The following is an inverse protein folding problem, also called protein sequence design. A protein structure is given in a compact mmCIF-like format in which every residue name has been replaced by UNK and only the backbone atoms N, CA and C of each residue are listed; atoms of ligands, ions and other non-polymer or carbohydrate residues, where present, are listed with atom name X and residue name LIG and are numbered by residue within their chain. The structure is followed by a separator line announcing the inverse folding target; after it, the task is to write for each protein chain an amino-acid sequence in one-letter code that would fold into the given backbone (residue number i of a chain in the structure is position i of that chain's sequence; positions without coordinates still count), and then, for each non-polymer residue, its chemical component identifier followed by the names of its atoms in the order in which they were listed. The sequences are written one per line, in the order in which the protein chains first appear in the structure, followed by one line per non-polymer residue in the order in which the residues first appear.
data_IF_544370709545
#
_entry.id   IF_544370709545
#
_cell.length_a   1.000
_cell.length_b   1.000
_cell.length_c   1.000
_cell.angle_alpha   90.00
_cell.angle_beta   90.00
_cell.angle_gamma   90.00
#
_symmetry.space_group_name_H-M   'P 1'
#
loop_
_entity.id
_entity.type
_entity.pdbx_description
1 polymer ?
#
# COMPACT_ATOMS: atom_id res chain seq x y z
N UNK A 1 65.24 -51.56 -91.02
CA UNK A 1 64.60 -50.76 -90.85
C UNK A 1 63.54 -50.63 -90.43
N UNK A 2 62.90 -50.58 -89.11
CA UNK A 2 63.35 -49.77 -87.63
C UNK A 2 62.31 -48.25 -88.03
N UNK A 3 61.47 -48.43 -86.92
CA UNK A 3 60.43 -47.20 -86.17
C UNK A 3 59.03 -47.76 -86.17
N UNK A 4 58.56 -48.34 -85.70
CA UNK A 4 57.72 -47.98 -84.68
C UNK A 4 57.46 -46.71 -84.50
N UNK A 5 56.23 -46.10 -84.74
CA UNK A 5 55.66 -44.87 -83.91
C UNK A 5 54.35 -45.65 -83.12
N UNK A 6 53.87 -46.48 -81.82
CA UNK A 6 52.98 -46.09 -81.24
C UNK A 6 52.99 -45.24 -80.57
N UNK A 7 51.64 -44.19 -81.08
CA UNK A 7 51.45 -42.82 -80.26
C UNK A 7 50.40 -42.76 -79.57
N UNK A 8 49.64 -42.86 -78.48
CA UNK A 8 48.41 -43.73 -77.76
C UNK A 8 47.39 -42.26 -78.51
N UNK A 9 46.58 -42.29 -78.62
CA UNK A 9 45.09 -41.19 -78.57
C UNK A 9 44.47 -42.06 -78.60
N UNK A 10 44.44 -43.09 -77.41
CA UNK A 10 42.46 -43.61 -76.82
C UNK A 10 42.31 -42.60 -75.52
N UNK A 11 41.22 -42.12 -75.90
CA UNK A 11 40.49 -41.88 -74.59
C UNK A 11 41.10 -41.32 -73.34
N UNK A 12 41.35 -40.27 -72.82
CA UNK A 12 41.15 -40.04 -72.00
C UNK A 12 40.14 -38.19 -71.61
N UNK A 13 38.67 -38.95 -72.09
CA UNK A 13 38.16 -38.70 -70.54
C UNK A 13 38.23 -37.77 -69.61
N UNK A 14 36.92 -36.60 -70.23
CA UNK A 14 36.36 -35.73 -69.12
C UNK A 14 37.22 -35.47 -67.58
N UNK A 15 37.82 -34.52 -67.47
CA UNK A 15 37.79 -33.43 -66.80
C UNK A 15 38.21 -31.77 -67.15
N UNK A 16 37.38 -31.25 -68.00
CA UNK A 16 36.67 -30.02 -67.59
C UNK A 16 36.32 -29.77 -66.49
N UNK A 17 36.93 -29.99 -65.25
CA UNK A 17 36.07 -29.45 -64.14
C UNK A 17 35.44 -28.38 -64.09
N UNK A 18 34.07 -28.42 -64.73
CA UNK A 18 33.27 -27.14 -64.23
C UNK A 18 33.25 -26.34 -63.43
N UNK A 19 34.55 -25.57 -62.45
CA UNK A 19 33.79 -25.72 -61.16
C UNK A 19 32.64 -24.42 -61.17
N UNK A 20 31.36 -25.09 -60.88
CA UNK A 20 30.24 -24.52 -60.50
C UNK A 20 30.59 -24.25 -59.08
N UNK A 21 30.75 -22.87 -59.21
CA UNK A 21 30.43 -21.75 -58.07
C UNK A 21 28.88 -21.48 -57.84
N UNK A 22 28.50 -22.97 -56.53
CA UNK A 22 26.86 -22.53 -56.52
C UNK A 22 27.19 -21.17 -55.44
N UNK A 23 26.90 -20.52 -56.43
CA UNK A 23 25.82 -19.15 -55.28
C UNK A 23 24.81 -19.39 -54.69
N UNK A 24 24.51 -19.83 -53.77
CA UNK A 24 23.18 -19.87 -52.59
C UNK A 24 22.54 -18.62 -52.48
N UNK A 25 22.22 -17.95 -52.91
CA UNK A 25 21.09 -16.59 -52.61
C UNK A 25 20.44 -16.21 -51.48
N UNK A 26 21.27 -15.77 -50.49
CA UNK A 26 20.29 -16.06 -49.10
C UNK A 26 19.15 -15.51 -49.10
N UNK A 27 19.09 -14.75 -50.06
CA UNK A 27 17.45 -13.82 -49.82
C UNK A 27 16.15 -14.85 -49.72
N UNK A 28 16.15 -15.86 -49.66
CA UNK A 28 14.70 -16.84 -49.44
C UNK A 28 14.92 -17.08 -48.05
N UNK A 29 16.03 -16.99 -47.22
CA UNK A 29 16.28 -17.66 -45.48
C UNK A 29 16.13 -15.87 -45.51
N UNK A 30 16.49 -14.62 -45.75
CA UNK A 30 16.52 -13.48 -45.14
C UNK A 30 15.22 -13.15 -45.39
N UNK A 31 14.20 -13.06 -46.06
CA UNK A 31 13.05 -13.48 -46.22
C UNK A 31 11.79 -13.71 -45.07
N UNK A 32 12.45 -15.50 -44.95
CA UNK A 32 11.96 -15.80 -44.08
C UNK A 32 11.81 -15.25 -42.73
N UNK A 33 13.22 -14.86 -42.33
CA UNK A 33 13.60 -14.43 -40.90
C UNK A 33 12.99 -12.82 -40.53
N UNK A 34 12.81 -12.37 -42.11
CA UNK A 34 12.19 -10.91 -42.02
C UNK A 34 10.73 -10.71 -41.71
N UNK A 35 10.13 -11.83 -42.19
CA UNK A 35 8.20 -12.18 -42.12
C UNK A 35 8.29 -12.57 -40.35
N UNK A 36 9.29 -13.09 -40.07
CA UNK A 36 8.70 -14.02 -38.78
C UNK A 36 8.67 -12.47 -37.69
N UNK A 37 10.02 -12.07 -37.90
CA UNK A 37 10.26 -10.61 -37.02
C UNK A 37 9.04 -9.68 -36.88
N UNK A 38 8.24 -9.39 -38.18
CA UNK A 38 7.70 -8.54 -38.99
C UNK A 38 6.38 -9.07 -37.92
N UNK A 39 5.84 -10.25 -38.13
CA UNK A 39 4.87 -10.99 -37.36
C UNK A 39 4.92 -10.87 -35.84
N UNK A 40 6.07 -10.95 -35.19
CA UNK A 40 6.21 -11.08 -33.83
C UNK A 40 6.21 -9.52 -33.40
N UNK A 41 6.72 -8.33 -33.91
CA UNK A 41 6.72 -7.00 -33.74
C UNK A 41 5.21 -6.50 -33.91
N UNK A 42 4.51 -7.07 -35.14
CA UNK A 42 2.76 -6.64 -34.91
C UNK A 42 2.46 -7.75 -33.63
N UNK A 43 2.80 -8.68 -32.95
CA UNK A 43 2.09 -9.18 -31.95
C UNK A 43 2.62 -8.36 -30.75
N UNK A 44 3.30 -8.15 -30.50
CA UNK A 44 4.05 -6.87 -29.35
C UNK A 44 3.47 -5.80 -29.70
N UNK A 45 3.38 -5.21 -31.09
CA UNK A 45 2.21 -4.02 -30.75
C UNK A 45 1.05 -4.17 -30.58
N UNK A 46 0.18 -5.39 -30.91
CA UNK A 46 -1.47 -5.32 -30.30
C UNK A 46 -1.41 -5.28 -28.71
N UNK A 47 -0.14 -6.44 -28.16
CA UNK A 47 0.00 -6.11 -26.69
C UNK A 47 0.03 -5.22 -26.29
N UNK A 48 0.50 -4.36 -26.47
CA UNK A 48 0.84 -2.70 -26.51
C UNK A 48 -0.12 -2.07 -25.97
N UNK A 49 -1.04 -1.75 -27.42
CA UNK A 49 -1.96 -1.32 -27.92
C UNK A 49 -3.25 -2.19 -26.70
N UNK A 50 -3.37 -3.17 -26.34
CA UNK A 50 -4.36 -3.40 -25.47
C UNK A 50 -3.66 -2.86 -23.97
N UNK A 51 -2.59 -3.11 -23.74
CA UNK A 51 -2.10 -2.52 -22.06
C UNK A 51 -2.66 -1.21 -22.24
N UNK A 52 -1.75 -0.28 -23.09
CA UNK A 52 -2.16 0.86 -22.97
C UNK A 52 -3.36 1.84 -22.87
N UNK A 53 -4.70 0.51 -23.55
CA UNK A 53 -6.21 0.95 -23.43
C UNK A 53 -6.94 0.38 -22.10
N UNK A 54 -5.89 -0.12 -21.70
CA UNK A 54 -6.63 -1.06 -20.07
C UNK A 54 -5.82 0.34 -18.56
N UNK A 55 -5.03 0.27 -19.16
CA UNK A 55 -3.87 1.54 -18.91
C UNK A 55 -5.30 2.89 -18.41
N UNK A 56 -5.19 3.19 -19.78
CA UNK A 56 -6.17 4.76 -19.89
C UNK A 56 -7.38 4.19 -19.18
N UNK A 57 -8.00 3.36 -19.26
CA UNK A 57 -9.09 2.73 -18.23
C UNK A 57 -8.87 3.16 -16.70
N UNK A 58 -7.82 2.06 -16.28
CA UNK A 58 -7.59 2.60 -15.00
C UNK A 58 -7.53 3.55 -14.35
N UNK A 59 -5.91 4.84 -15.20
CA UNK A 59 -6.25 6.12 -15.09
C UNK A 59 -7.59 6.85 -15.01
N UNK A 60 -8.59 6.64 -16.47
CA UNK A 60 -9.68 7.45 -15.83
C UNK A 60 -10.61 7.41 -14.70
N UNK A 61 -10.60 5.87 -14.24
CA UNK A 61 -11.44 5.67 -13.08
C UNK A 61 -10.58 6.27 -11.80
N UNK A 62 -9.84 6.15 -11.46
CA UNK A 62 -8.85 6.79 -10.62
C UNK A 62 -8.64 8.65 -10.58
N UNK A 63 -9.24 9.15 -11.58
CA UNK A 63 -8.95 10.69 -11.82
C UNK A 63 -10.57 10.71 -11.37
N UNK A 64 -11.52 9.78 -11.90
CA UNK A 64 -13.31 10.30 -11.30
C UNK A 64 -13.07 10.06 -9.52
N UNK A 65 -12.98 9.01 -9.18
CA UNK A 65 -12.71 8.77 -7.69
C UNK A 65 -12.02 9.99 -6.85
N UNK A 66 -11.06 10.32 -7.37
CA UNK A 66 -10.23 11.85 -7.31
C UNK A 66 -11.35 12.80 -7.18
N UNK A 67 -11.55 13.54 -8.40
CA UNK A 67 -12.52 14.37 -8.43
C UNK A 67 -14.06 14.30 -7.40
N UNK A 68 -14.72 13.09 -7.43
CA UNK A 68 -15.45 12.82 -6.23
C UNK A 68 -15.17 13.11 -4.96
N UNK A 69 -13.77 12.50 -4.32
CA UNK A 69 -13.35 12.34 -3.02
C UNK A 69 -12.86 14.56 -2.79
N UNK A 70 -12.46 14.94 -3.91
CA UNK A 70 -12.33 16.18 -3.40
C UNK A 70 -13.90 17.05 -3.43
N UNK A 71 -15.10 16.56 -4.05
CA UNK A 71 -16.42 16.94 -4.05
C UNK A 71 -16.76 16.77 -2.78
N UNK A 72 -16.73 16.23 -2.57
CA UNK A 72 -17.08 15.10 -1.02
C UNK A 72 -16.38 16.23 0.02
N UNK A 73 -15.43 16.38 0.17
CA UNK A 73 -14.26 16.86 0.48
C UNK A 73 -14.94 18.48 1.16
N UNK A 74 -15.18 18.78 -0.14
CA UNK A 74 -15.34 20.65 -0.45
C UNK A 74 -16.67 20.55 0.28
N UNK A 75 -17.34 19.64 0.02
CA UNK A 75 -18.90 19.35 0.93
C UNK A 75 -18.88 19.80 2.38
N UNK A 76 -18.02 18.64 2.54
CA UNK A 76 -17.81 18.47 3.99
C UNK A 76 -17.04 19.77 5.02
N UNK A 77 -16.37 20.12 4.13
CA UNK A 77 -15.72 21.41 4.73
C UNK A 77 -16.58 22.71 4.62
N UNK A 78 -17.33 23.19 3.58
CA UNK A 78 -18.22 23.74 3.79
C UNK A 78 -19.23 23.87 5.16
N UNK A 79 -20.25 22.78 4.94
CA UNK A 79 -20.71 22.12 6.03
C UNK A 79 -20.37 22.71 7.44
N UNK A 80 -18.82 22.26 7.70
CA UNK A 80 -18.08 22.42 8.93
C UNK A 80 -17.79 23.72 8.90
N UNK A 81 -17.52 24.54 8.24
CA UNK A 81 -17.62 25.94 8.85
C UNK A 81 -18.62 27.05 9.12
N UNK A 82 -19.89 26.50 8.15
CA UNK A 82 -21.02 27.40 8.47
C UNK A 82 -21.38 26.98 9.93
N UNK A 83 -21.89 25.68 10.33
CA UNK A 83 -21.45 25.17 11.56
C UNK A 83 -20.34 25.81 12.88
N UNK A 84 -19.41 26.08 12.43
CA UNK A 84 -17.96 26.67 13.17
C UNK A 84 -18.52 28.17 13.16
N UNK A 85 -18.94 28.50 12.41
CA UNK A 85 -19.16 30.16 12.33
C UNK A 85 -20.74 30.44 13.36
N UNK A 86 -21.51 29.23 13.15
CA UNK A 86 -22.37 29.88 13.86
C UNK A 86 -22.70 29.51 15.36
N UNK A 87 -21.47 28.72 15.97
CA UNK A 87 -21.32 28.10 17.18
C UNK A 87 -19.98 29.56 17.76
N UNK A 88 -19.36 30.31 16.59
CA UNK A 88 -18.61 31.12 17.31
C UNK A 88 -19.93 32.03 17.68
N UNK A 89 -21.11 32.70 16.95
CA UNK A 89 -21.57 33.78 16.65
C UNK A 89 -22.67 33.53 17.87
N UNK A 90 -22.99 31.83 18.50
CA UNK A 90 -23.65 32.15 19.80
C UNK A 90 -22.71 31.88 20.91
N UNK A 91 -21.32 31.65 21.00
CA UNK A 91 -20.43 32.01 22.18
C UNK A 91 -20.32 33.87 21.84
N UNK A 92 -20.02 34.34 20.73
CA UNK A 92 -19.94 35.58 20.95
C UNK A 92 -21.42 36.10 21.67
N UNK A 93 -22.47 35.82 21.42
CA UNK A 93 -23.75 36.27 22.13
C UNK A 93 -23.75 35.77 23.64
N UNK A 94 -23.44 34.59 24.10
CA UNK A 94 -23.60 34.77 25.45
C UNK A 94 -21.95 35.16 26.24
N UNK A 95 -21.27 35.50 25.57
CA UNK A 95 -20.13 36.28 25.92
C UNK A 95 -20.75 38.21 26.31
N UNK A 96 -21.41 38.67 24.92
CA UNK A 96 -21.57 39.90 25.50
C UNK A 96 -23.27 39.90 26.04
N UNK A 97 -23.66 38.79 26.35
CA UNK A 97 -24.87 38.43 27.45
C UNK A 97 -24.39 38.06 28.71
N UNK A 98 -23.54 38.91 29.70
CA UNK A 98 -22.95 38.56 30.84
C UNK A 98 -24.08 38.89 31.70
N UNK A 99 -25.46 38.74 30.96
CA UNK A 99 -26.28 38.57 32.09
C UNK A 99 -26.57 37.10 33.02
N UNK A 100 -27.06 37.19 34.53
CA UNK A 100 -26.81 35.86 34.64
C UNK A 100 -27.88 35.02 34.09
N UNK A 101 -27.31 33.97 33.16
CA UNK A 101 -28.36 33.04 32.84
C UNK A 101 -28.80 32.11 34.02
N UNK A 102 -29.75 32.45 34.46
CA UNK A 102 -30.48 31.46 35.51
C UNK A 102 -29.74 31.62 37.30
N UNK A 103 -30.45 30.72 37.95
CA UNK A 103 -30.46 31.18 39.59
C UNK A 103 -28.84 31.10 39.77
N UNK A 104 -28.61 32.05 40.46
CA UNK A 104 -27.29 32.34 40.71
C UNK A 104 -26.39 30.90 41.70
N UNK A 105 -25.45 30.35 40.57
CA UNK A 105 -24.53 29.49 40.93
C UNK A 105 -23.59 29.55 42.54
N UNK A 106 -24.65 30.18 43.60
CA UNK A 106 -23.97 30.21 44.51
C UNK A 106 -24.49 29.35 45.42
N UNK A 107 -25.67 28.25 45.05
CA UNK A 107 -25.93 27.37 45.83
C UNK A 107 -24.90 26.25 45.29
N UNK A 108 -23.92 25.95 46.69
CA UNK A 108 -23.03 24.78 47.14
C UNK A 108 -23.95 23.58 47.30
N UNK A 109 -23.39 22.57 46.88
CA UNK A 109 -24.34 21.00 47.43
C UNK A 109 -24.72 21.21 48.50
N UNK A 110 -24.28 21.71 49.65
CA UNK A 110 -24.66 21.67 50.99
C UNK A 110 -26.19 22.11 51.08
N UNK A 111 -26.51 23.66 50.72
CA UNK A 111 -27.67 24.78 50.24
C UNK A 111 -28.99 23.94 49.71
N UNK A 112 -28.51 22.61 49.62
CA UNK A 112 -29.64 21.86 48.64
C UNK A 112 -30.36 21.25 49.52
N UNK A 113 -32.00 21.15 49.88
CA UNK A 113 -32.69 20.34 50.26
C UNK A 113 -32.28 18.27 50.44
N UNK A 114 -32.48 18.06 51.61
CA UNK A 114 -31.77 16.70 51.97
C UNK A 114 -32.14 15.36 51.06
N UNK A 115 -33.67 15.82 50.16
CA UNK A 115 -33.88 15.15 49.92
C UNK A 115 -33.30 15.13 47.81
N UNK A 116 -32.97 16.37 47.69
CA UNK A 116 -32.35 16.39 46.28
C UNK A 116 -30.58 16.38 46.66
N UNK A 117 -29.66 16.35 47.92
CA UNK A 117 -28.61 15.75 47.90
C UNK A 117 -28.51 14.41 48.02
N UNK A 118 -29.64 13.95 48.66
CA UNK A 118 -29.91 12.22 48.47
C UNK A 118 -30.14 11.36 47.15
N UNK A 119 -31.12 12.50 46.28
CA UNK A 119 -31.15 12.01 44.69
C UNK A 119 -29.81 11.75 44.29
N UNK A 120 -29.19 13.25 43.88
CA UNK A 120 -27.57 13.20 43.47
C UNK A 120 -26.57 12.11 44.03
N UNK A 121 -26.67 12.25 45.01
CA UNK A 121 -25.48 11.03 45.95
C UNK A 121 -26.05 9.44 44.97
N UNK A 122 -27.15 8.81 45.17
CA UNK A 122 -27.91 7.88 44.84
C UNK A 122 -27.45 8.03 42.86
N UNK A 123 -28.09 9.10 42.44
CA UNK A 123 -27.54 8.85 40.68
C UNK A 123 -25.49 8.81 40.63
N UNK A 124 -24.70 9.41 41.26
CA UNK A 124 -23.38 9.42 41.25
C UNK A 124 -22.81 7.85 41.58
N UNK A 125 -23.48 7.34 42.60
CA UNK A 125 -23.14 5.61 43.22
C UNK A 125 -23.76 4.67 41.67
N UNK A 126 -25.07 5.07 41.26
CA UNK A 126 -25.15 4.58 39.84
C UNK A 126 -24.35 4.54 38.63
N UNK A 127 -24.10 5.48 39.02
CA UNK A 127 -23.17 6.07 37.38
C UNK A 127 -21.97 5.41 37.77
N UNK A 128 -21.46 5.34 39.15
CA UNK A 128 -19.61 5.06 39.23
C UNK A 128 -19.78 3.57 38.70
N UNK A 129 -21.21 3.02 40.03
CA UNK A 129 -21.22 1.10 39.72
C UNK A 129 -21.08 0.83 37.62
N UNK A 130 -22.15 1.68 37.56
CA UNK A 130 -21.90 1.61 35.63
C UNK A 130 -21.16 1.56 34.66
N UNK A 131 -19.91 2.77 35.66
CA UNK A 131 -18.43 3.07 34.56
C UNK A 131 -18.04 2.09 35.24
N UNK A 132 -17.87 1.07 36.57
CA UNK A 132 -16.97 0.70 36.81
C UNK A 132 -16.89 -1.01 35.92
N UNK A 133 -18.49 -1.55 36.22
CA UNK A 133 -19.02 -2.24 35.19
C UNK A 133 -18.62 -2.45 33.96
N UNK A 134 -18.55 -1.10 33.19
CA UNK A 134 -18.11 -0.89 31.66
C UNK A 134 -16.56 -0.66 31.97
N UNK A 135 -15.60 -1.18 33.15
CA UNK A 135 -14.37 -0.98 33.03
C UNK A 135 -13.76 -2.16 33.44
N UNK A 136 -14.85 -3.28 34.26
CA UNK A 136 -14.51 -4.45 34.72
C UNK A 136 -15.21 -5.61 33.68
N UNK A 137 -15.82 -5.04 32.72
CA UNK A 137 -16.32 -5.89 31.25
C UNK A 137 -15.65 -5.99 30.48
N UNK A 138 -14.21 -5.06 30.47
CA UNK A 138 -13.03 -5.45 29.59
C UNK A 138 -11.93 -5.59 30.19
N UNK A 139 -12.10 -7.01 30.23
CA UNK A 139 -10.77 -7.94 29.92
C UNK A 139 -10.03 -7.54 28.82
N UNK A 140 -9.58 -6.23 29.33
CA UNK A 140 -8.58 -5.62 28.17
C UNK A 140 -7.33 -6.72 27.29
N UNK A 141 -8.26 -7.74 26.51
CA UNK A 141 -7.19 -7.89 25.37
C UNK A 141 -7.13 -6.76 24.28
N UNK A 142 -6.16 -6.41 24.93
CA UNK A 142 -4.94 -5.44 23.93
C UNK A 142 -3.80 -6.25 24.07
N UNK A 143 -3.93 -7.72 23.59
CA UNK A 143 -2.78 -8.64 23.42
C UNK A 143 -0.99 -7.69 22.35
N UNK A 144 -1.51 -6.65 22.48
CA UNK A 144 0.26 -6.23 21.84
C UNK A 144 -0.11 -4.56 21.79
N UNK A 145 1.08 -3.82 22.35
CA UNK A 145 1.27 -2.79 22.56
C UNK A 145 2.39 -2.38 21.75
N UNK A 146 2.57 -1.38 20.76
CA UNK A 146 3.65 -0.78 19.75
C UNK A 146 4.34 0.50 20.04
N UNK A 147 5.64 0.36 20.62
CA UNK A 147 5.99 1.57 21.67
C UNK A 147 7.07 1.87 20.00
N UNK A 148 6.98 3.43 19.65
CA UNK A 148 7.67 4.00 18.11
C UNK A 148 8.98 4.29 19.33
N UNK A 149 9.71 3.78 18.34
CA UNK A 149 11.40 4.70 19.00
C UNK A 149 11.79 5.65 18.08
N UNK A 150 11.79 6.63 18.50
CA UNK A 150 12.35 8.11 17.44
C UNK A 150 13.58 7.68 17.03
N UNK A 151 14.74 7.60 18.07
CA UNK A 151 16.07 7.42 18.13
C UNK A 151 16.62 6.37 17.14
N UNK A 152 15.70 5.60 17.10
CA UNK A 152 16.56 3.93 16.29
C UNK A 152 15.20 3.59 15.07
N UNK A 153 14.28 4.56 14.82
CA UNK A 153 13.08 4.10 13.98
C UNK A 153 12.67 3.13 13.91
N UNK A 154 12.60 2.26 14.88
CA UNK A 154 11.84 0.87 15.35
C UNK A 154 10.94 0.72 16.09
N UNK A 155 10.15 -0.17 15.70
CA UNK A 155 8.81 -0.11 16.74
C UNK A 155 9.43 -1.60 17.90
N UNK A 156 9.39 -1.16 19.02
CA UNK A 156 9.73 -2.22 20.36
C UNK A 156 8.19 -2.85 20.62
N UNK A 157 7.72 -4.13 20.41
CA UNK A 157 6.35 -4.58 20.59
C UNK A 157 6.59 -5.45 22.39
N UNK A 158 5.39 -4.66 23.17
CA UNK A 158 5.18 -5.42 24.63
C UNK A 158 3.85 -6.48 24.54
N UNK A 159 4.22 -7.41 24.29
CA UNK A 159 2.76 -8.74 24.17
C UNK A 159 2.56 -8.91 25.99
N UNK A 160 1.47 -8.28 26.62
CA UNK A 160 0.91 -8.81 27.74
C UNK A 160 0.09 -10.40 27.84
N UNK A 161 1.06 -11.18 28.29
CA UNK A 161 0.14 -12.81 28.41
C UNK A 161 0.45 -12.52 30.22
N UNK A 162 -1.13 -12.76 30.58
CA UNK A 162 -1.27 -13.31 31.95
C UNK A 162 -0.16 -12.70 32.85
N UNK A 163 -0.68 -11.09 33.16
CA UNK A 163 -0.03 -10.07 33.99
C UNK A 163 1.15 -9.99 33.73
N UNK A 164 2.27 -10.63 33.22
CA UNK A 164 3.80 -10.99 33.28
C UNK A 164 3.90 -9.57 31.96
N UNK A 165 4.68 -8.82 32.16
CA UNK A 165 5.26 -8.31 31.47
C UNK A 165 6.65 -8.96 30.56
N UNK A 166 6.68 -9.51 29.46
CA UNK A 166 7.86 -9.90 28.33
C UNK A 166 8.16 -9.10 27.55
N UNK A 167 9.54 -8.84 27.76
CA UNK A 167 10.22 -8.00 26.30
C UNK A 167 10.87 -8.91 25.41
N UNK A 168 10.57 -9.11 24.77
CA UNK A 168 11.34 -9.71 23.16
C UNK A 168 12.36 -8.61 22.93
N UNK A 169 13.77 -8.60 23.07
CA UNK A 169 14.44 -7.76 22.41
C UNK A 169 14.87 -8.34 21.29
N UNK A 170 15.42 -7.64 20.09
CA UNK A 170 15.93 -8.10 19.17
C UNK A 170 17.21 -8.60 19.24
N UNK A 171 17.85 -8.35 20.05
CA UNK A 171 19.37 -8.79 20.19
C UNK A 171 19.69 -10.22 20.31
N UNK A 172 18.26 -11.43 20.78
CA UNK A 172 18.93 -12.64 20.76
C UNK A 172 19.14 -13.58 19.11
N UNK A 173 18.86 -12.76 18.10
CA UNK A 173 19.30 -13.57 16.69
C UNK A 173 20.64 -13.08 16.63
N UNK A 174 21.78 -11.89 17.32
CA UNK A 174 22.66 -11.91 16.94
C UNK A 174 23.50 -12.32 18.16
N UNK A 175 23.34 -12.87 19.33
CA UNK A 175 23.93 -13.54 19.80
C UNK A 175 24.20 -15.07 19.54
N UNK A 176 22.95 -15.24 19.00
CA UNK A 176 23.00 -17.12 18.20
C UNK A 176 23.62 -16.75 17.06
N UNK A 177 24.00 -16.02 16.29
CA UNK A 177 24.48 -15.82 14.63
C UNK A 177 26.18 -15.98 14.79
N UNK A 178 26.75 -15.29 16.98
CA UNK A 178 27.50 -15.31 16.77
C UNK A 178 28.64 -16.48 17.45
N UNK A 179 27.63 -17.09 18.01
CA UNK A 179 27.88 -18.39 18.27
C UNK A 179 28.19 -19.57 17.38
N UNK A 180 27.34 -19.41 16.38
CA UNK A 180 27.74 -20.84 15.24
C UNK A 180 29.10 -20.29 14.50
N UNK A 181 29.43 -18.92 14.85
CA UNK A 181 30.80 -18.43 13.55
C UNK A 181 31.96 -19.14 14.75
N UNK A 182 31.92 -19.52 15.52
CA UNK A 182 33.37 -19.68 16.62
C UNK A 182 33.25 -21.11 17.01
N UNK A 183 32.42 -22.17 16.53
CA UNK A 183 32.61 -23.72 16.23
C UNK A 183 32.74 -24.12 15.15
#
# INVERSE_FOLDING_TARGET
MTGIDRSAKTQSSLQAAQSFKTCIYYYEMECVMLQNENNESRGQKRKLEDDLTEERCKKAKIEQKMKEAVAKNKEITGKFQKNFKGLVQKLMKLQKDKKPRGPAKSKTFVDYSKRHQTRVRNQMVTDYETSLSFIGLHDFVATKVEIFHENIQEYETLTLVDNAITFKSHLESRHSLMRRLMT
#
